data_IF_354180940764
#
_entry.id   IF_354180940764
#
_cell.length_a   1.000
_cell.length_b   1.000
_cell.length_c   1.000
_cell.angle_alpha   90.00
_cell.angle_beta   90.00
_cell.angle_gamma   90.00
#
_symmetry.space_group_name_H-M   'P 1'
#
loop_
_entity.id
_entity.type
_entity.pdbx_description
1 polymer ?
#
# COMPACT_ATOMS: atom_id res chain seq x y z
N UNK A 1 10.45 12.44 8.82
CA UNK A 1 9.40 11.90 9.37
C UNK A 1 9.00 10.39 8.18
N UNK A 2 9.54 9.86 7.52
CA UNK A 2 9.70 8.82 6.77
C UNK A 2 9.27 7.67 7.70
N UNK A 3 10.61 7.42 8.71
CA UNK A 3 10.48 6.50 9.31
C UNK A 3 9.12 5.73 10.18
N UNK A 4 7.93 6.27 9.84
CA UNK A 4 6.73 6.25 11.07
C UNK A 4 5.95 5.34 9.82
N UNK A 5 6.08 5.74 8.69
CA UNK A 5 4.85 4.85 7.77
C UNK A 5 5.19 4.62 6.48
N UNK A 6 4.75 3.11 6.31
CA UNK A 6 5.37 2.48 4.95
C UNK A 6 4.30 2.66 3.77
N UNK A 7 4.36 2.36 3.10
CA UNK A 7 3.54 1.67 2.15
C UNK A 7 3.39 0.47 1.11
N UNK A 8 2.12 0.03 1.50
CA UNK A 8 2.11 -1.67 0.74
C UNK A 8 1.14 -1.27 -0.30
N UNK A 9 1.26 -1.84 -1.50
CA UNK A 9 0.56 -1.90 -2.68
C UNK A 9 -0.05 -3.58 -2.39
N UNK A 10 -1.37 -4.05 -3.16
CA UNK A 10 -1.70 -5.14 -3.29
C UNK A 10 -2.79 -4.99 -4.43
N UNK A 11 -2.16 -5.47 -5.45
CA UNK A 11 -2.79 -5.90 -6.60
C UNK A 11 -3.31 -7.45 -7.16
N UNK A 12 -3.95 -7.62 -7.50
CA UNK A 12 -4.62 -9.01 -8.88
C UNK A 12 -3.51 -9.26 -9.54
N UNK A 13 -2.81 -8.24 -9.95
CA UNK A 13 -1.31 -8.29 -11.36
C UNK A 13 -0.21 -7.72 -10.50
N UNK A 14 0.42 -8.84 -10.52
CA UNK A 14 1.99 -8.51 -9.77
C UNK A 14 2.80 -6.80 -10.58
N UNK A 15 2.72 -6.90 -12.06
CA UNK A 15 3.66 -6.03 -12.94
C UNK A 15 2.27 -4.64 -12.51
N UNK A 16 1.00 -4.98 -12.09
CA UNK A 16 0.66 -3.50 -11.67
C UNK A 16 1.23 -2.80 -10.63
N UNK A 17 1.52 -3.60 -9.42
CA UNK A 17 1.81 -3.41 -8.63
C UNK A 17 3.35 -3.28 -8.49
N UNK A 18 4.00 -3.76 -8.88
CA UNK A 18 5.80 -3.89 -9.29
C UNK A 18 5.69 -2.45 -10.26
N UNK A 19 5.22 -2.05 -11.32
CA UNK A 19 4.95 -0.91 -12.01
C UNK A 19 4.56 0.89 -11.31
N UNK A 20 3.45 -0.01 -10.26
CA UNK A 20 3.29 1.17 -9.52
C UNK A 20 4.59 1.72 -8.81
N UNK A 21 5.16 0.73 -8.53
CA UNK A 21 6.43 0.99 -7.03
C UNK A 21 7.36 1.51 -7.72
N UNK A 22 7.92 1.10 -8.98
CA UNK A 22 8.92 2.01 -9.69
C UNK A 22 8.58 3.62 -10.34
N UNK A 23 7.27 4.28 -10.26
CA UNK A 23 6.62 5.15 -10.31
C UNK A 23 7.28 5.68 -9.19
N UNK A 24 6.54 5.40 -8.30
CA UNK A 24 6.66 5.89 -7.11
C UNK A 24 7.88 5.85 -6.53
N UNK A 25 8.73 5.04 -6.97
CA UNK A 25 10.48 5.72 -6.77
C UNK A 25 11.01 6.68 -7.29
N UNK A 26 10.19 7.23 -8.19
CA UNK A 26 10.70 8.43 -8.91
C UNK A 26 10.82 9.53 -7.99
N UNK A 27 9.51 9.48 -7.23
CA UNK A 27 9.38 10.91 -6.22
C UNK A 27 9.31 10.85 -4.76
N UNK A 28 9.38 9.56 -4.70
CA UNK A 28 9.06 9.04 -2.72
C UNK A 28 10.89 8.19 -3.11
N UNK A 29 12.33 8.71 -2.65
CA UNK A 29 13.01 7.80 -2.48
C UNK A 29 13.09 7.32 -1.06
N UNK A 30 12.59 7.55 -0.02
CA UNK A 30 13.11 7.52 1.45
C UNK A 30 11.63 7.02 2.03
N UNK A 31 10.92 6.95 1.10
CA UNK A 31 9.83 6.28 1.62
C UNK A 31 9.79 4.33 1.37
N UNK A 32 9.73 3.76 2.28
CA UNK A 32 9.19 2.25 2.08
C UNK A 32 8.17 1.90 1.22
N UNK A 33 8.35 1.27 0.12
CA UNK A 33 6.99 1.05 -0.60
C UNK A 33 7.22 -0.76 -1.24
N UNK A 34 6.32 -1.57 -0.35
CA UNK A 34 6.24 -2.78 -0.79
C UNK A 34 5.42 -3.10 -1.99
N UNK A 35 5.80 -3.89 -3.07
CA UNK A 35 4.50 -4.06 -3.90
C UNK A 35 4.50 -5.87 -3.59
N UNK A 36 2.84 -6.03 -3.82
CA UNK A 36 2.54 -7.28 -3.71
C UNK A 36 1.76 -7.87 -4.81
N UNK A 37 1.41 -8.52 -5.82
CA UNK A 37 0.92 -8.86 -6.01
C UNK A 37 0.70 -10.48 -6.81
N UNK A 38 -0.48 -10.60 -7.46
CA UNK A 38 -0.75 -12.32 -8.06
C UNK A 38 -0.50 -13.05 -7.15
N UNK A 39 -1.05 -14.15 -7.64
CA UNK A 39 -1.27 -15.81 -6.68
C UNK A 39 0.42 -16.52 -7.23
N UNK A 40 0.59 -18.05 -6.75
CA UNK A 40 1.47 -18.59 -7.13
C UNK A 40 1.36 -18.65 -8.66
N UNK A 41 3.06 -18.80 -9.20
CA UNK A 41 3.19 -18.75 -10.63
C UNK A 41 2.95 -17.90 -11.49
N UNK A 42 2.38 -16.82 -11.29
CA UNK A 42 2.79 -15.58 -11.74
C UNK A 42 0.78 -15.27 -12.33
N UNK A 43 -0.45 -15.92 -11.73
CA UNK A 43 -1.50 -16.08 -12.05
C UNK A 43 -2.41 -15.02 -11.46
N UNK A 44 -2.99 -14.25 -12.12
CA UNK A 44 -4.10 -13.23 -11.30
C UNK A 44 -4.68 -13.54 -10.41
N UNK A 45 -4.54 -12.84 -8.88
CA UNK A 45 -5.66 -12.93 -7.97
C UNK A 45 -4.48 -12.80 -6.64
N UNK A 46 -5.07 -12.25 -5.69
CA UNK A 46 -4.32 -12.00 -4.44
C UNK A 46 -3.92 -13.03 -3.46
N UNK A 47 -2.87 -12.96 -2.27
CA UNK A 47 -2.20 -13.86 -1.27
C UNK A 47 -1.90 -13.53 -0.20
N UNK A 48 -3.27 -14.25 0.54
CA UNK A 48 -3.01 -13.25 2.29
C UNK A 48 -1.39 -13.66 2.70
N UNK A 49 -1.05 -15.13 2.15
CA UNK A 49 0.39 -15.27 2.50
C UNK A 49 1.76 -14.52 1.95
N UNK A 50 1.27 -13.68 0.79
CA UNK A 50 2.04 -12.79 0.15
C UNK A 50 1.88 -11.91 0.97
N UNK A 51 0.83 -10.97 1.16
CA UNK A 51 0.71 -9.90 1.80
C UNK A 51 0.93 -9.38 3.28
N UNK A 52 0.93 -11.02 4.20
CA UNK A 52 1.56 -10.79 5.06
C UNK A 52 2.80 -11.10 5.50
N UNK A 53 3.82 -12.10 4.43
CA UNK A 53 4.89 -11.80 4.26
C UNK A 53 5.65 -10.21 3.96
N UNK A 54 4.80 -9.59 3.31
CA UNK A 54 5.89 -8.47 2.70
C UNK A 54 5.47 -7.37 3.88
N UNK A 55 3.97 -7.74 4.50
CA UNK A 55 3.98 -6.83 5.75
C UNK A 55 4.74 -6.84 6.63
N UNK A 56 5.59 -7.95 7.51
CA UNK A 56 6.61 -8.83 8.04
C UNK A 56 7.66 -7.78 7.83
N UNK A 57 8.00 -7.62 6.81
CA UNK A 57 9.62 -7.32 6.09
C UNK A 57 9.81 -5.75 6.49
N UNK A 58 8.87 -5.00 6.86
CA UNK A 58 8.43 -3.54 6.78
C UNK A 58 8.99 -3.28 8.13
N UNK A 59 9.86 -2.57 8.43
CA UNK A 59 10.18 -1.90 9.85
C UNK A 59 9.28 -0.88 10.64
N UNK A 60 8.17 -0.05 9.45
CA UNK A 60 7.87 0.76 10.04
C UNK A 60 6.81 0.42 10.96
N UNK A 61 5.76 1.11 11.67
CA UNK A 61 4.66 0.72 12.72
C UNK A 61 3.48 0.51 12.16
N UNK A 62 3.47 2.05 11.38
CA UNK A 62 1.93 2.30 10.26
C UNK A 62 2.44 2.18 9.01
N UNK A 63 1.52 0.83 8.27
CA UNK A 63 1.23 0.31 6.98
C UNK A 63 -0.05 1.45 6.47
N UNK A 64 0.60 1.89 5.29
CA UNK A 64 -0.49 2.13 4.82
C UNK A 64 -0.96 1.64 3.34
N UNK A 65 -2.07 0.35 3.20
CA UNK A 65 -2.22 0.00 2.85
C UNK A 65 -3.08 0.33 1.73
N UNK A 66 -2.95 -0.04 0.50
CA UNK A 66 -3.69 0.68 -1.21
C UNK A 66 -3.82 -0.87 -1.53
N UNK A 67 -5.11 -1.08 -2.23
CA UNK A 67 -5.41 -2.36 -2.90
C UNK A 67 -5.98 -1.56 -4.40
N UNK A 68 -6.63 -2.63 -5.38
CA UNK A 68 -7.06 -2.27 -6.84
C UNK A 68 -8.60 -2.47 -7.04
N UNK A 69 -8.76 -4.33 -6.36
CA UNK A 69 -10.15 -4.67 -6.20
C UNK A 69 -10.76 -5.02 -4.82
N UNK A 70 -11.75 -5.13 -4.74
CA UNK A 70 -12.43 -5.72 -2.86
C UNK A 70 -11.92 -7.00 -2.53
N UNK A 71 -11.52 -8.02 -3.57
CA UNK A 71 -10.60 -9.69 -2.85
C UNK A 71 -9.30 -8.70 -1.98
N UNK A 72 -8.81 -7.78 -3.10
CA UNK A 72 -7.33 -7.50 -2.28
C UNK A 72 -7.15 -6.80 -0.97
N UNK A 73 -8.72 -5.93 -0.74
CA UNK A 73 -8.95 -5.13 0.68
C UNK A 73 -9.01 -6.41 1.46
N UNK A 74 -10.03 -7.36 0.90
CA UNK A 74 -10.22 -8.68 1.90
C UNK A 74 -8.98 -9.34 2.63
N UNK A 75 -8.07 -9.35 1.99
CA UNK A 75 -6.96 -9.80 2.30
C UNK A 75 -6.03 -9.09 3.08
N UNK A 76 -6.23 -7.27 2.64
CA UNK A 76 -5.91 -6.74 4.01
C UNK A 76 -6.54 -5.73 5.37
N UNK A 77 -7.32 -6.80 4.89
CA UNK A 77 -8.28 -6.84 6.08
C UNK A 77 -8.07 -8.00 7.50
N UNK A 78 -7.87 -9.44 6.74
CA UNK A 78 -7.35 -10.47 7.25
C UNK A 78 -6.28 -10.23 7.79
N UNK A 79 -5.46 -9.41 7.11
CA UNK A 79 -3.62 -9.18 7.72
C UNK A 79 -3.56 -8.03 8.79
N UNK A 80 -5.17 -7.33 8.56
CA UNK A 80 -5.03 -5.95 9.86
C UNK A 80 -4.83 -6.64 11.24
N UNK A 81 -5.96 -8.10 10.96
CA UNK A 81 -6.45 -8.78 12.44
C UNK A 81 -5.00 -9.55 13.14
N UNK A 82 -4.61 -9.95 12.54
CA UNK A 82 -3.00 -10.90 12.50
C UNK A 82 -2.10 -9.94 12.75
N UNK A 83 -1.55 -8.67 12.77
CA UNK A 83 -0.51 -8.31 12.76
C UNK A 83 -0.47 -7.38 13.97
N UNK A 84 0.52 -6.81 14.89
CA UNK A 84 0.62 -5.93 15.55
C UNK A 84 0.73 -4.19 15.17
N UNK A 85 1.24 -4.47 13.99
CA UNK A 85 0.99 -3.10 13.48
C UNK A 85 -0.05 -2.39 12.70
N UNK A 86 -0.03 -1.17 13.22
CA UNK A 86 -1.51 -0.56 12.41
C UNK A 86 -1.47 -0.39 10.82
N UNK A 87 -1.77 -1.47 10.47
CA UNK A 87 -2.25 -1.40 9.05
C UNK A 87 -3.94 -0.64 8.67
N UNK A 88 -3.54 0.76 8.14
CA UNK A 88 -4.46 1.38 7.57
C UNK A 88 -5.05 1.68 5.91
N UNK A 89 -5.80 0.75 6.14
CA UNK A 89 -6.60 0.45 4.65
C UNK A 89 -7.27 1.52 3.88
N UNK A 90 -6.74 1.89 3.05
CA UNK A 90 -6.41 3.64 2.22
C UNK A 90 -7.93 2.68 0.91
N UNK A 91 -9.14 3.81 1.01
CA UNK A 91 -10.44 3.24 0.30
C UNK A 91 -10.13 4.69 -0.92
N UNK A 92 -9.11 4.57 -1.56
CA UNK A 92 -9.06 5.52 -2.64
C UNK A 92 -8.49 4.67 -3.92
N UNK A 93 -8.48 5.31 -5.12
CA UNK A 93 -7.88 4.73 -6.67
C UNK A 93 -6.75 4.72 -6.46
N UNK A 94 -6.61 3.23 -6.65
CA UNK A 94 -5.48 2.85 -6.12
C UNK A 94 -3.80 3.23 -6.71
N UNK A 95 -3.66 3.47 -8.06
CA UNK A 95 -2.96 4.50 -8.58
C UNK A 95 -2.35 5.63 -8.19
N UNK A 96 -3.88 6.41 -8.01
CA UNK A 96 -3.52 8.06 -8.26
C UNK A 96 -3.30 7.98 -5.96
N UNK A 97 -3.96 7.23 -5.36
CA UNK A 97 -3.87 7.54 -4.23
C UNK A 97 -2.88 6.97 -3.64
N UNK A 98 -2.13 5.94 -3.73
CA UNK A 98 -0.88 5.25 -3.67
C UNK A 98 0.22 6.52 -3.99
N UNK A 99 0.30 6.80 -5.32
CA UNK A 99 1.24 8.13 -5.59
C UNK A 99 1.36 9.22 -5.05
N UNK A 100 0.15 9.70 -4.95
CA UNK A 100 -0.07 11.28 -3.92
C UNK A 100 0.30 11.00 -2.75
N UNK A 101 -0.08 9.75 -1.90
CA UNK A 101 0.18 9.32 -0.49
C UNK A 101 2.16 9.11 -0.30
N UNK A 102 2.71 8.60 -1.26
CA UNK A 102 4.09 8.62 -1.29
C UNK A 102 4.85 9.76 -1.63
N UNK A 103 4.34 10.82 -2.64
CA UNK A 103 4.93 12.07 -2.93
C UNK A 103 4.75 12.89 -2.01
N UNK A 104 3.47 12.85 -0.77
CA UNK A 104 3.47 13.93 0.10
C UNK A 104 4.57 13.38 1.13
N UNK A 105 4.34 11.63 1.66
CA UNK A 105 5.42 11.30 2.50
C UNK A 105 7.01 11.61 2.61
N UNK A 106 7.11 11.73 1.81
CA UNK A 106 8.21 12.39 0.78
C UNK A 106 8.30 13.53 1.30
N UNK A 107 7.54 14.49 1.23
CA UNK A 107 7.21 16.03 1.55
C UNK A 107 7.01 16.20 3.16
N UNK A 108 7.24 14.88 4.08
CA UNK A 108 7.35 15.07 5.35
C UNK A 108 5.74 15.84 6.03
N UNK A 109 4.98 15.42 4.97
CA UNK A 109 3.93 16.01 5.17
C UNK A 109 2.24 15.26 6.30
N UNK A 110 2.52 15.72 6.99
CA UNK A 110 1.36 14.93 8.31
C UNK A 110 0.31 14.36 7.99
N UNK A 111 0.05 12.92 8.30
CA UNK A 111 -0.56 11.67 7.95
C UNK A 111 -2.03 12.41 7.80
N UNK A 112 -2.51 13.19 8.53
CA UNK A 112 -4.22 14.09 8.52
C UNK A 112 -4.08 14.74 7.96
N UNK A 113 -3.19 15.60 7.20
CA UNK A 113 -2.99 16.11 5.51
C UNK A 113 -3.69 15.45 4.43
N UNK A 114 -2.90 14.19 4.65
CA UNK A 114 -2.35 12.99 3.56
C UNK A 114 -3.95 12.49 3.28
N UNK A 115 -4.53 12.16 4.56
CA UNK A 115 -6.14 11.07 4.56
C UNK A 115 -6.73 12.56 4.15
N UNK A 116 -6.75 13.43 4.35
CA UNK A 116 -7.89 15.15 3.94
C UNK A 116 -7.93 14.45 2.12
N UNK A 117 -6.82 14.76 1.83
CA UNK A 117 -6.62 14.64 0.25
C UNK A 117 -6.75 13.51 -0.22
N UNK A 118 -6.63 11.72 0.59
CA UNK A 118 -7.35 11.04 -0.22
C UNK A 118 -8.65 10.53 -0.25
N UNK A 119 -9.56 11.29 0.70
CA UNK A 119 -10.93 11.41 0.48
C UNK A 119 -11.17 12.15 -0.66
N UNK A 120 -10.53 13.08 -1.48
CA UNK A 120 -10.99 12.93 -2.93
C UNK A 120 -11.03 12.31 -3.93
N UNK A 121 -9.80 11.12 -3.81
CA UNK A 121 -9.80 9.92 -4.52
C UNK A 121 -10.33 8.77 -4.04
N UNK A 122 -11.48 8.65 -3.08
CA UNK A 122 -11.85 7.91 -2.62
C UNK A 122 -13.06 6.82 -3.86
N UNK A 123 -12.60 5.36 -3.86
CA UNK A 123 -13.70 4.55 -4.92
C UNK A 123 -14.21 3.61 -3.90
N UNK A 124 -15.31 3.09 -4.45
CA UNK A 124 -16.38 1.90 -3.76
C UNK A 124 -16.20 0.97 -4.50
#
# INVERSE_FOLDING_TARGET
MSEQYGILLVSHVEELAEGLARLMKQVAKDVTVKAVGGVEEGGIGTSFDKVMAALNEMSEPNILGFYDLGSAKMNLELVSQMTEKKLIICDAAFVEGAYLTAALLQADTPFEKIREQLQELYVK
#
